data_IF_109449304412
#
_entry.id   IF_109449304412
#
_cell.length_a   1.000
_cell.length_b   1.000
_cell.length_c   1.000
_cell.angle_alpha   90.00
_cell.angle_beta   90.00
_cell.angle_gamma   90.00
#
_symmetry.space_group_name_H-M   'P 1'
#
loop_
_entity.id
_entity.type
_entity.pdbx_description
1 polymer ?
#
# COMPACT_ATOMS: atom_id res chain seq x y z
N UNK A 1 -29.49 19.01 18.51
CA UNK A 1 -29.26 19.94 19.54
C UNK A 1 -27.82 20.64 19.71
N UNK A 2 -27.95 21.93 20.22
CA UNK A 2 -26.74 22.43 19.53
C UNK A 2 -26.18 22.89 20.75
N UNK A 3 -24.82 22.83 21.40
CA UNK A 3 -24.56 23.24 22.61
C UNK A 3 -23.55 24.18 22.19
N UNK A 4 -24.46 25.94 22.02
CA UNK A 4 -23.45 27.44 22.04
C UNK A 4 -24.38 27.62 20.52
N UNK A 5 -24.09 28.58 20.57
CA UNK A 5 -24.47 29.85 19.52
C UNK A 5 -23.69 29.54 18.22
N UNK A 6 -24.42 28.90 16.91
CA UNK A 6 -23.93 28.90 15.71
C UNK A 6 -23.75 30.49 14.46
N UNK A 7 -22.18 30.43 14.91
CA UNK A 7 -21.48 31.88 13.93
C UNK A 7 -21.00 31.54 12.91
N UNK A 8 -21.03 32.56 11.74
CA UNK A 8 -19.91 32.23 10.72
C UNK A 8 -19.10 33.07 11.11
N UNK A 9 -18.08 32.30 11.07
CA UNK A 9 -16.46 32.94 11.12
C UNK A 9 -15.25 32.54 10.01
N UNK A 10 -14.21 33.40 9.70
CA UNK A 10 -13.21 32.90 8.78
C UNK A 10 -12.57 32.07 9.74
N UNK A 11 -12.14 30.39 8.88
CA UNK A 11 -11.65 29.80 10.10
C UNK A 11 -9.90 29.80 9.67
N UNK A 12 -8.77 28.90 10.29
CA UNK A 12 -7.38 29.02 10.23
C UNK A 12 -6.87 29.15 9.13
N UNK A 13 -7.17 28.76 7.86
CA UNK A 13 -7.34 28.87 6.82
C UNK A 13 -8.06 30.28 5.92
N UNK A 14 -8.90 30.81 6.54
CA UNK A 14 -9.58 31.97 5.71
C UNK A 14 -9.99 32.10 4.94
N UNK A 15 -11.06 30.72 4.85
CA UNK A 15 -12.81 30.39 4.34
C UNK A 15 -13.48 30.74 5.25
N UNK A 16 -14.73 31.13 4.89
CA UNK A 16 -15.66 31.21 5.44
C UNK A 16 -16.67 30.26 6.24
N UNK A 17 -16.51 29.86 7.75
CA UNK A 17 -17.20 28.37 8.29
C UNK A 17 -18.14 28.86 8.85
N UNK A 18 -18.82 27.47 8.93
CA UNK A 18 -19.75 27.53 10.06
C UNK A 18 -19.70 26.81 11.32
N UNK A 19 -19.25 27.71 12.60
CA UNK A 19 -18.57 27.23 13.95
C UNK A 19 -19.52 27.30 15.00
N UNK A 20 -19.58 27.02 16.77
CA UNK A 20 -20.54 27.06 17.17
C UNK A 20 -19.42 27.63 18.54
N UNK A 21 -19.92 29.03 19.00
CA UNK A 21 -19.45 29.18 20.66
C UNK A 21 -19.91 29.14 21.56
N UNK A 22 -18.67 29.22 22.23
CA UNK A 22 -19.83 28.56 23.83
C UNK A 22 -21.05 30.08 23.83
N UNK A 23 -21.94 29.55 24.39
CA UNK A 23 -23.19 30.40 24.97
C UNK A 23 -23.07 30.92 26.53
N UNK A 24 -22.02 30.35 27.48
CA UNK A 24 -21.81 30.76 28.16
C UNK A 24 -22.76 29.50 29.40
N UNK A 25 -23.08 28.37 29.00
CA UNK A 25 -22.96 27.37 29.68
C UNK A 25 -22.11 26.83 30.25
N UNK A 26 -22.19 26.47 31.79
CA UNK A 26 -21.05 25.09 32.11
C UNK A 26 -21.24 23.84 31.02
N UNK A 27 -20.63 23.44 30.38
CA UNK A 27 -20.63 22.42 29.50
C UNK A 27 -21.15 21.30 30.04
N UNK A 28 -20.11 20.76 31.14
CA UNK A 28 -21.03 19.17 32.00
C UNK A 28 -22.57 19.19 31.84
N UNK A 29 -23.59 20.63 32.55
CA UNK A 29 -24.24 20.18 33.29
C UNK A 29 -25.45 20.58 31.54
N UNK A 30 -24.88 21.16 30.81
CA UNK A 30 -25.52 21.65 29.26
C UNK A 30 -25.25 20.35 28.62
N UNK A 31 -24.46 19.52 28.55
CA UNK A 31 -24.60 18.21 28.03
C UNK A 31 -25.36 17.10 28.70
N UNK A 32 -25.14 17.11 30.39
CA UNK A 32 -25.84 16.12 30.79
C UNK A 32 -27.60 16.11 30.71
N UNK A 33 -27.97 17.45 30.55
CA UNK A 33 -29.52 18.29 30.07
C UNK A 33 -30.30 17.82 28.56
N UNK A 34 -28.93 17.41 27.72
CA UNK A 34 -29.20 17.30 26.50
C UNK A 34 -29.45 15.87 26.25
N UNK A 35 -28.74 14.71 27.17
CA UNK A 35 -28.96 13.69 27.41
C UNK A 35 -30.10 13.38 27.96
N UNK A 36 -30.54 13.87 28.63
CA UNK A 36 -31.73 13.32 29.31
C UNK A 36 -33.10 13.75 28.43
N UNK A 37 -32.75 14.53 27.43
CA UNK A 37 -34.01 14.99 26.52
C UNK A 37 -33.96 14.04 25.28
N UNK A 38 -33.11 12.88 25.16
CA UNK A 38 -32.75 11.60 24.02
C UNK A 38 -34.21 10.87 24.57
N UNK A 39 -34.71 10.48 23.56
CA UNK A 39 -35.55 9.07 23.64
C UNK A 39 -34.87 8.22 24.11
N UNK A 40 -35.74 7.35 25.39
CA UNK A 40 -35.31 6.33 25.80
C UNK A 40 -35.30 5.19 24.53
N UNK A 41 -34.72 4.13 24.90
CA UNK A 41 -34.55 3.40 23.31
C UNK A 41 -34.16 3.37 22.30
N UNK A 42 -34.07 4.26 21.75
CA UNK A 42 -34.43 4.71 20.48
C UNK A 42 -32.96 4.19 19.42
N UNK A 43 -32.07 3.66 20.41
CA UNK A 43 -30.79 3.23 19.69
C UNK A 43 -30.47 1.82 20.66
N UNK A 44 -31.10 1.29 19.33
CA UNK A 44 -31.04 -0.80 19.20
C UNK A 44 -29.68 -0.92 18.91
N UNK A 45 -28.70 -1.38 19.97
CA UNK A 45 -27.26 -1.50 19.51
C UNK A 45 -27.98 -2.51 18.95
N UNK A 46 -27.63 -3.10 17.38
CA UNK A 46 -27.57 -4.18 16.88
C UNK A 46 -27.03 -5.40 17.55
N UNK A 47 -27.99 -6.11 17.94
CA UNK A 47 -27.32 -7.58 18.92
C UNK A 47 -26.53 -7.89 17.42
N UNK A 48 -25.26 -8.26 17.85
CA UNK A 48 -23.94 -9.02 16.65
C UNK A 48 -24.84 -10.32 17.42
N UNK A 49 -25.35 -10.94 16.50
CA UNK A 49 -25.81 -12.42 16.98
C UNK A 49 -24.36 -12.98 16.70
N UNK A 50 -23.56 -13.51 17.35
CA UNK A 50 -22.73 -14.39 17.12
C UNK A 50 -22.74 -15.54 16.61
N UNK A 51 -24.50 -15.82 16.25
CA UNK A 51 -24.73 -17.04 15.12
C UNK A 51 -24.53 -16.47 14.16
N UNK A 52 -24.06 -15.42 13.71
CA UNK A 52 -23.66 -14.85 12.10
C UNK A 52 -21.39 -15.54 12.70
N UNK A 53 -21.31 -15.72 13.39
CA UNK A 53 -20.59 -16.78 12.45
C UNK A 53 -20.61 -17.61 11.51
N UNK A 54 -20.81 -16.59 10.41
CA UNK A 54 -21.10 -17.02 8.69
C UNK A 54 -19.74 -17.89 8.46
N UNK A 55 -20.28 -19.23 8.50
CA UNK A 55 -18.71 -20.39 7.88
C UNK A 55 -17.10 -19.64 7.91
N UNK A 56 -16.79 -19.23 8.90
CA UNK A 56 -15.67 -18.11 8.87
C UNK A 56 -14.18 -19.08 9.05
N UNK A 57 -13.68 -19.76 7.52
CA UNK A 57 -12.29 -20.48 7.85
C UNK A 57 -11.49 -19.68 8.55
N UNK A 58 -10.74 -20.71 8.97
CA UNK A 58 -9.74 -20.84 9.54
C UNK A 58 -8.33 -19.27 8.54
N UNK A 59 -7.62 -18.17 9.27
CA UNK A 59 -7.30 -17.28 8.76
C UNK A 59 -5.93 -17.62 7.78
N UNK A 60 -6.15 -17.68 6.29
CA UNK A 60 -4.77 -17.65 5.56
C UNK A 60 -4.09 -16.48 5.65
N UNK A 61 -2.81 -16.42 6.50
CA UNK A 61 -2.49 -15.15 6.30
C UNK A 61 -1.14 -14.71 5.09
N UNK A 62 -1.08 -15.76 4.04
CA UNK A 62 -0.67 -15.91 3.12
C UNK A 62 -1.21 -14.88 2.23
N UNK A 63 -2.45 -14.41 2.59
CA UNK A 63 -3.86 -13.89 1.86
C UNK A 63 -3.39 -12.49 2.35
N UNK A 64 -2.77 -11.01 1.18
CA UNK A 64 -3.04 -9.88 2.33
C UNK A 64 -4.77 -9.71 2.43
N UNK A 65 -4.73 -8.71 3.49
CA UNK A 65 -6.48 -8.21 4.03
C UNK A 65 -6.99 -7.71 2.84
N UNK A 66 -8.23 -8.40 2.54
CA UNK A 66 -9.25 -7.84 1.23
C UNK A 66 -9.13 -8.40 -0.16
N UNK A 67 -7.55 -9.43 -0.35
CA UNK A 67 -7.95 -9.99 -0.85
C UNK A 67 -8.45 -11.53 -1.31
N UNK A 68 -9.03 -11.62 -2.70
CA UNK A 68 -9.66 -13.15 -2.57
C UNK A 68 -8.60 -14.55 -2.19
N UNK A 69 -9.24 -15.05 -2.06
CA UNK A 69 -8.76 -16.51 -2.36
C UNK A 69 -9.78 -17.85 -2.95
N UNK A 70 -9.80 -18.81 -3.79
CA UNK A 70 -10.58 -19.33 -4.43
C UNK A 70 -10.43 -21.21 -3.61
N UNK A 71 -11.12 -21.64 -3.24
CA UNK A 71 -10.92 -23.11 -2.77
C UNK A 71 -12.12 -23.44 -2.84
N UNK A 72 -11.72 -24.86 -3.73
CA UNK A 72 -13.17 -25.81 -3.44
C UNK A 72 -14.11 -25.73 -3.70
N UNK A 73 -14.23 -24.99 -5.33
CA UNK A 73 -15.47 -23.93 -5.75
C UNK A 73 -16.00 -22.68 -4.89
N UNK A 74 -15.90 -22.61 -3.75
CA UNK A 74 -15.96 -21.47 -3.22
C UNK A 74 -14.75 -20.36 -3.13
N UNK A 75 -14.89 -18.83 -3.06
CA UNK A 75 -14.12 -17.63 -2.96
C UNK A 75 -14.51 -17.27 -1.17
N UNK A 76 -13.75 -16.78 -0.92
CA UNK A 76 -13.29 -15.91 0.31
C UNK A 76 -12.69 -14.96 0.06
N UNK A 77 -12.72 -13.92 0.91
CA UNK A 77 -11.74 -12.54 1.31
C UNK A 77 -11.28 -12.69 2.90
N UNK A 78 -9.86 -12.42 3.37
CA UNK A 78 -9.53 -12.12 4.14
C UNK A 78 -10.10 -10.97 4.95
N UNK A 79 -11.08 -10.99 5.86
CA UNK A 79 -11.50 -9.41 6.45
C UNK A 79 -11.17 -9.37 7.92
N UNK A 80 -9.93 -8.49 8.35
CA UNK A 80 -9.73 -9.06 9.65
C UNK A 80 -9.00 -10.01 9.82
N UNK A 81 -8.81 -10.86 10.71
CA UNK A 81 -8.68 -12.17 11.47
C UNK A 81 -9.14 -13.02 10.93
N UNK A 82 -10.27 -12.68 9.84
CA UNK A 82 -11.26 -14.17 9.40
C UNK A 82 -11.01 -14.37 7.85
N UNK A 83 -11.08 -15.66 7.34
CA UNK A 83 -11.60 -15.66 6.18
C UNK A 83 -13.08 -15.98 5.93
N UNK A 84 -13.94 -14.84 5.44
CA UNK A 84 -15.03 -14.95 4.86
C UNK A 84 -15.96 -15.48 4.00
N UNK A 85 -16.91 -15.85 3.34
CA UNK A 85 -16.87 -16.91 2.18
C UNK A 85 -17.26 -15.22 1.49
N UNK A 86 -17.67 -15.45 -0.49
CA UNK A 86 -18.12 -14.23 -0.38
C UNK A 86 -18.88 -15.31 -2.02
N UNK A 87 -20.03 -14.33 -2.33
CA UNK A 87 -21.40 -14.83 -2.96
C UNK A 87 -20.18 -14.39 -4.37
N UNK A 88 -20.09 -15.95 -5.58
CA UNK A 88 -19.27 -15.51 -6.75
C UNK A 88 -20.73 -15.34 -7.67
N UNK A 89 -21.14 -14.31 -8.42
CA UNK A 89 -21.96 -13.99 -9.54
C UNK A 89 -22.50 -15.34 -10.39
N UNK A 90 -23.86 -15.22 -10.11
CA UNK A 90 -24.21 -16.25 -11.28
C UNK A 90 -24.10 -16.08 -12.54
N UNK A 91 -24.06 -14.97 -13.19
CA UNK A 91 -23.39 -14.51 -14.57
C UNK A 91 -22.29 -13.77 -14.49
N UNK A 92 -21.32 -13.83 -15.53
CA UNK A 92 -21.51 -15.32 -16.67
C UNK A 92 -21.38 -16.55 -15.79
N UNK A 93 -21.44 -17.80 -16.35
CA UNK A 93 -21.00 -18.64 -16.02
C UNK A 93 -20.17 -19.30 -15.76
N UNK A 94 -19.10 -18.40 -16.28
CA UNK A 94 -17.65 -19.14 -16.00
C UNK A 94 -17.06 -18.21 -15.01
N UNK A 95 -17.50 -17.32 -14.09
CA UNK A 95 -17.46 -16.31 -13.00
C UNK A 95 -16.51 -16.92 -12.34
N UNK A 96 -16.39 -18.30 -11.31
CA UNK A 96 -15.80 -18.48 -11.05
C UNK A 96 -14.23 -18.66 -11.16
N UNK A 97 -14.25 -19.03 -12.57
CA UNK A 97 -13.17 -19.59 -13.46
C UNK A 97 -11.90 -18.31 -13.82
N UNK A 98 -13.00 -17.19 -14.02
CA UNK A 98 -12.52 -15.67 -14.04
C UNK A 98 -11.59 -15.70 -12.81
N UNK A 99 -12.64 -15.42 -11.97
CA UNK A 99 -12.02 -15.25 -10.93
C UNK A 99 -10.64 -16.06 -10.15
N UNK A 100 -10.69 -17.41 -10.27
CA UNK A 100 -9.58 -17.82 -10.11
C UNK A 100 -8.37 -17.42 -11.13
N UNK A 101 -8.49 -17.29 -12.15
CA UNK A 101 -7.50 -16.84 -13.08
C UNK A 101 -7.02 -15.65 -13.16
N UNK A 102 -7.78 -14.64 -12.62
CA UNK A 102 -7.29 -13.19 -11.92
C UNK A 102 -6.85 -13.35 -10.78
N UNK A 103 -6.90 -14.30 -9.81
CA UNK A 103 -6.01 -14.60 -8.76
C UNK A 103 -4.71 -15.32 -8.80
N UNK A 104 -4.26 -15.74 -9.74
CA UNK A 104 -3.25 -16.53 -10.55
C UNK A 104 -2.44 -15.02 -11.31
N UNK A 105 -3.39 -14.45 -12.20
CA UNK A 105 -2.57 -13.65 -12.47
C UNK A 105 -2.11 -12.51 -11.80
N UNK A 106 -2.96 -11.99 -10.26
CA UNK A 106 -2.35 -11.43 -9.44
C UNK A 106 -1.36 -11.87 -8.58
N UNK A 107 -1.07 -13.10 -8.22
CA UNK A 107 0.13 -14.01 -7.15
C UNK A 107 1.18 -13.60 -8.29
N UNK A 108 1.12 -13.72 -9.40
CA UNK A 108 2.34 -13.89 -10.03
C UNK A 108 2.83 -12.59 -10.42
N UNK A 109 1.68 -11.40 -10.58
CA UNK A 109 2.46 -10.14 -10.04
C UNK A 109 3.25 -9.47 -9.36
N UNK A 110 2.64 -9.75 -7.50
CA UNK A 110 3.25 -9.35 -6.97
C UNK A 110 3.93 -10.40 -6.85
N UNK A 111 4.33 -11.78 -7.08
CA UNK A 111 5.98 -12.51 -6.99
C UNK A 111 6.85 -11.81 -8.13
N UNK A 112 6.62 -11.05 -9.22
CA UNK A 112 7.45 -10.69 -10.01
C UNK A 112 8.06 -8.89 -9.21
N UNK A 113 6.95 -8.53 -8.89
CA UNK A 113 7.29 -7.23 -8.03
C UNK A 113 7.94 -7.48 -7.16
N UNK A 114 7.81 -8.74 -6.01
CA UNK A 114 8.64 -8.61 -4.78
C UNK A 114 10.18 -9.35 -5.30
N UNK A 115 10.37 -10.72 -5.90
CA UNK A 115 11.66 -10.75 -6.69
C UNK A 115 12.41 -9.73 -6.79
N UNK A 116 11.93 -8.34 -8.04
CA UNK A 116 12.62 -6.97 -7.86
C UNK A 116 12.98 -6.68 -6.69
N UNK A 117 12.07 -6.06 -6.15
CA UNK A 117 12.36 -5.79 -4.90
C UNK A 117 13.88 -6.49 -4.16
N UNK A 118 13.72 -7.73 -4.06
CA UNK A 118 14.73 -8.35 -3.28
C UNK A 118 16.19 -8.36 -4.35
N UNK A 119 16.22 -8.22 -5.49
CA UNK A 119 17.15 -7.41 -6.03
C UNK A 119 17.86 -8.68 -7.36
N UNK A 120 16.44 -9.76 -7.79
CA UNK A 120 16.81 -10.68 -8.29
C UNK A 120 17.60 -10.40 -9.08
N UNK A 121 17.93 -11.44 -10.35
CA UNK A 121 18.83 -11.45 -11.56
C UNK A 121 18.12 -10.96 -12.79
N UNK A 122 18.91 -11.16 -13.23
CA UNK A 122 18.09 -10.62 -14.69
C UNK A 122 17.57 -11.97 -15.40
N UNK A 123 18.41 -13.04 -15.35
CA UNK A 123 17.79 -14.58 -15.87
C UNK A 123 16.33 -15.11 -15.12
N UNK A 124 16.73 -14.92 -13.63
CA UNK A 124 15.39 -15.09 -12.42
C UNK A 124 14.00 -14.31 -13.19
N UNK A 125 14.09 -12.62 -13.36
CA UNK A 125 13.03 -11.86 -13.85
C UNK A 125 12.81 -12.71 -15.56
N UNK A 126 13.52 -12.90 -16.35
CA UNK A 126 13.21 -13.02 -17.69
C UNK A 126 11.93 -14.66 -17.64
N UNK A 127 12.77 -15.19 -16.47
CA UNK A 127 12.23 -16.60 -16.50
C UNK A 127 10.31 -16.29 -15.84
N UNK A 128 10.17 -15.54 -14.72
CA UNK A 128 9.09 -15.47 -14.03
C UNK A 128 8.37 -14.55 -14.92
N UNK A 129 8.72 -13.83 -15.69
CA UNK A 129 8.29 -12.30 -16.98
C UNK A 129 7.72 -13.71 -18.46
N UNK A 130 8.56 -14.72 -18.75
CA UNK A 130 7.44 -15.30 -19.60
C UNK A 130 6.65 -16.50 -19.18
N UNK A 131 6.39 -16.78 -17.13
CA UNK A 131 5.57 -17.31 -17.00
C UNK A 131 3.95 -16.12 -16.91
N UNK A 132 4.98 -15.24 -16.78
CA UNK A 132 3.28 -14.46 -16.87
C UNK A 132 2.39 -14.28 -17.89
N UNK A 133 3.55 -13.86 -18.86
CA UNK A 133 2.98 -13.66 -20.50
C UNK A 133 2.16 -15.18 -20.83
N UNK A 134 2.89 -16.45 -20.57
CA UNK A 134 2.38 -17.29 -21.07
C UNK A 134 0.51 -17.58 -20.42
N UNK A 135 0.57 -17.05 -19.09
CA UNK A 135 -0.35 -17.38 -18.61
C UNK A 135 -1.68 -15.87 -18.37
N UNK A 136 -1.27 -15.21 -18.83
CA UNK A 136 -1.65 -13.92 -19.55
C UNK A 136 -2.45 -13.78 -21.09
N UNK A 137 -1.37 -14.65 -21.72
CA UNK A 137 -2.02 -14.77 -22.93
C UNK A 137 -3.18 -15.86 -22.77
N UNK A 138 -3.35 -16.85 -22.06
CA UNK A 138 -4.18 -17.90 -21.78
C UNK A 138 -5.45 -17.53 -21.19
N UNK A 139 -5.56 -16.27 -20.58
CA UNK A 139 -6.36 -15.46 -19.54
C UNK A 139 -6.93 -15.04 -20.64
N UNK A 140 -6.27 -13.61 -21.29
CA UNK A 140 -6.90 -13.17 -22.75
C UNK A 140 -7.87 -14.16 -23.63
N UNK A 141 -7.34 -15.05 -23.99
CA UNK A 141 -7.77 -16.29 -25.24
C UNK A 141 -8.82 -16.82 -24.52
N UNK A 142 -9.10 -17.07 -23.20
CA UNK A 142 -10.28 -17.61 -22.53
C UNK A 142 -11.41 -17.04 -22.64
N UNK A 143 -11.14 -15.42 -21.93
CA UNK A 143 -12.04 -14.57 -20.89
C UNK A 143 -11.51 -13.23 -21.85
N UNK A 144 -11.08 -12.85 -22.48
CA UNK A 144 -10.77 -11.44 -23.32
C UNK A 144 -10.13 -10.88 -22.43
N UNK A 145 -10.07 -9.44 -22.58
CA UNK A 145 -8.97 -8.39 -21.74
C UNK A 145 -8.94 -8.17 -20.05
N UNK A 146 -8.23 -8.63 -19.61
CA UNK A 146 -8.44 -8.04 -17.79
C UNK A 146 -9.48 -7.04 -17.59
N UNK A 147 -9.32 -5.74 -18.40
CA UNK A 147 -9.99 -4.84 -18.37
C UNK A 147 -11.20 -4.85 -18.96
N UNK A 148 -11.83 -5.74 -19.56
CA UNK A 148 -13.01 -6.27 -19.92
C UNK A 148 -14.06 -6.01 -18.91
N UNK A 149 -15.15 -5.16 -19.46
CA UNK A 149 -16.60 -4.49 -18.12
C UNK A 149 -16.84 -6.40 -17.27
N UNK A 150 -16.66 -7.07 -18.06
CA UNK A 150 -17.12 -8.36 -17.37
C UNK A 150 -16.10 -8.72 -16.07
N UNK A 151 -14.95 -8.72 -16.67
CA UNK A 151 -13.57 -9.09 -16.04
C UNK A 151 -13.48 -7.96 -14.56
N UNK A 152 -13.52 -6.72 -15.02
CA UNK A 152 -13.43 -5.66 -13.90
C UNK A 152 -14.54 -6.00 -12.66
N UNK A 153 -15.86 -5.62 -13.48
CA UNK A 153 -16.91 -6.09 -12.16
C UNK A 153 -16.66 -7.24 -11.40
N UNK A 154 -16.25 -8.17 -11.62
CA UNK A 154 -16.13 -9.86 -11.34
C UNK A 154 -15.13 -9.32 -10.03
N UNK A 155 -13.43 -8.69 -10.34
CA UNK A 155 -12.99 -8.27 -9.53
C UNK A 155 -12.24 -7.28 -8.72
N UNK A 156 -13.28 -5.87 -8.91
CA UNK A 156 -13.07 -4.59 -8.35
C UNK A 156 -13.04 -4.84 -6.93
N UNK A 157 -13.27 -5.38 -5.91
CA UNK A 157 -13.88 -5.79 -4.52
C UNK A 157 -12.23 -6.83 -4.44
N UNK A 158 -11.47 -7.22 -5.10
CA UNK A 158 -9.97 -7.86 -4.55
C UNK A 158 -9.12 -6.41 -4.00
N UNK A 159 -8.75 -6.30 -3.30
CA UNK A 159 -7.53 -5.70 -2.32
C UNK A 159 -6.52 -5.02 -3.26
N UNK A 160 -6.19 -5.73 -4.62
CA UNK A 160 -5.00 -6.30 -5.23
C UNK A 160 -5.38 -5.78 -6.59
N UNK A 161 -6.78 -5.75 -7.08
CA UNK A 161 -7.25 -5.22 -8.59
C UNK A 161 -6.59 -4.24 -9.07
N UNK A 162 -6.23 -3.18 -8.46
CA UNK A 162 -5.59 -1.82 -9.25
C UNK A 162 -4.35 -2.89 -9.88
N UNK A 163 -3.81 -3.49 -9.46
CA UNK A 163 -2.56 -4.17 -9.79
C UNK A 163 -2.75 -5.18 -10.93
N UNK A 164 -3.80 -5.66 -11.18
CA UNK A 164 -4.04 -6.71 -12.51
C UNK A 164 -4.90 -5.44 -13.15
N UNK A 165 -5.19 -4.64 -12.84
CA UNK A 165 -6.02 -4.07 -14.39
C UNK A 165 -4.84 -3.09 -14.87
N UNK A 166 -3.83 -2.40 -13.52
CA UNK A 166 -2.58 -1.94 -14.23
C UNK A 166 -1.68 -2.74 -15.35
N UNK A 167 -1.84 -4.23 -15.45
CA UNK A 167 -1.15 -4.90 -16.52
C UNK A 167 -1.51 -4.54 -17.73
N UNK A 168 -2.53 -3.90 -17.89
CA UNK A 168 -2.63 -3.59 -19.51
C UNK A 168 -3.17 -2.34 -19.92
N UNK A 169 -2.36 -1.55 -21.16
CA UNK A 169 -2.27 0.39 -20.95
C UNK A 169 -3.13 -0.14 -22.12
N UNK A 170 -4.64 0.56 -22.09
CA UNK A 170 -6.06 0.34 -22.64
C UNK A 170 -6.09 1.27 -24.08
N UNK A 171 -6.11 1.57 -24.90
CA UNK A 171 -6.56 2.32 -25.84
C UNK A 171 -7.56 3.73 -25.61
N UNK A 172 -7.57 4.51 -26.39
CA UNK A 172 -8.48 5.63 -25.61
C UNK A 172 -9.93 5.34 -25.74
N UNK A 173 -10.21 4.33 -26.74
CA UNK A 173 -11.56 3.90 -27.08
C UNK A 173 -11.64 2.26 -26.12
N UNK A 174 -10.63 2.32 -25.32
CA UNK A 174 -11.38 0.97 -24.46
C UNK A 174 -11.29 -0.65 -25.41
N UNK A 175 -11.07 -0.26 -26.39
CA UNK A 175 -11.25 -1.97 -27.38
C UNK A 175 -9.95 -2.65 -27.43
N UNK A 176 -8.79 -2.36 -27.31
CA UNK A 176 -7.61 -3.02 -27.54
C UNK A 176 -6.32 -2.47 -26.19
N UNK A 177 -5.95 -3.59 -25.96
CA UNK A 177 -4.89 -3.14 -24.89
C UNK A 177 -3.59 -3.61 -25.42
N UNK A 178 -2.39 -2.66 -24.95
CA UNK A 178 -1.13 -3.64 -25.10
C UNK A 178 -0.65 -3.88 -23.69
N UNK A 179 0.24 -4.92 -22.90
CA UNK A 179 0.67 -5.15 -21.93
C UNK A 179 1.48 -4.10 -21.34
N UNK A 180 1.47 -4.51 -20.34
CA UNK A 180 2.07 -3.18 -18.94
C UNK A 180 3.85 -3.12 -19.44
N UNK A 181 4.78 -2.54 -18.71
CA UNK A 181 5.88 -2.63 -18.71
C UNK A 181 6.53 -4.15 -18.38
N UNK A 182 5.71 -4.29 -16.67
CA UNK A 182 6.03 -5.33 -16.11
C UNK A 182 6.54 -7.03 -16.92
N UNK A 183 5.50 -6.76 -18.49
CA UNK A 183 6.00 -7.96 -18.83
C UNK A 183 7.04 -8.15 -19.77
N UNK A 184 8.32 -7.24 -19.75
CA UNK A 184 8.54 -7.36 -20.72
C UNK A 184 10.34 -6.37 -20.09
N UNK A 185 10.50 -5.55 -18.97
CA UNK A 185 11.54 -5.26 -18.34
C UNK A 185 11.36 -4.84 -16.86
N UNK A 186 12.04 -4.70 -16.07
CA UNK A 186 12.43 -4.55 -14.68
C UNK A 186 12.01 -3.42 -14.22
N UNK A 187 10.71 -3.17 -13.50
CA UNK A 187 9.89 -2.22 -13.22
C UNK A 187 10.46 -1.40 -11.82
N UNK A 188 10.73 -2.24 -11.00
CA UNK A 188 11.28 -1.52 -9.87
C UNK A 188 13.16 -2.19 -9.87
N UNK A 189 13.67 -0.78 -9.87
CA UNK A 189 15.32 -1.26 -9.34
C UNK A 189 15.52 -1.34 -8.20
N UNK A 190 16.03 -2.61 -7.74
CA UNK A 190 16.57 -2.43 -5.91
C UNK A 190 17.27 -1.49 -5.63
N UNK A 191 17.25 -0.93 -4.51
CA UNK A 191 18.25 0.03 -3.96
C UNK A 191 19.30 -0.74 -3.76
N UNK A 192 20.89 -0.25 -4.21
CA UNK A 192 22.05 -0.80 -4.68
C UNK A 192 22.44 0.09 -3.47
N UNK A 193 22.91 -0.14 -2.28
CA UNK A 193 23.95 0.59 -1.18
C UNK A 193 25.38 0.37 -1.93
N UNK A 194 25.45 2.25 -2.09
CA UNK A 194 26.56 1.71 -2.40
C UNK A 194 27.83 1.67 -1.69
N UNK A 195 28.55 0.60 -2.40
CA UNK A 195 29.76 0.07 -1.35
C UNK A 195 31.04 0.26 -1.50
N UNK A 196 31.57 1.82 -3.03
CA UNK A 196 32.58 2.03 -3.07
C UNK A 196 32.54 3.20 -3.43
N UNK A 197 33.46 4.66 -3.01
CA UNK A 197 33.44 5.51 -3.80
C UNK A 197 35.04 6.10 -3.68
N UNK A 198 36.02 7.11 -4.66
CA UNK A 198 36.72 7.32 -4.37
C UNK A 198 36.63 9.16 -3.49
N UNK A 199 35.53 9.65 -3.41
CA UNK A 199 34.99 11.04 -3.44
C UNK A 199 34.31 10.94 -1.62
N UNK A 200 35.49 11.62 -1.29
CA UNK A 200 34.67 12.09 0.25
C UNK A 200 33.02 12.91 0.54
N UNK A 201 33.30 13.79 -0.45
CA UNK A 201 32.00 14.27 -0.40
C UNK A 201 30.56 13.99 -1.23
N UNK A 202 30.88 12.83 -1.77
CA UNK A 202 29.85 11.57 -2.24
C UNK A 202 29.72 10.77 -0.96
N UNK A 203 30.61 10.39 -1.03
CA UNK A 203 30.64 9.77 0.48
C UNK A 203 29.74 9.90 1.56
N UNK A 204 29.85 11.35 2.31
CA UNK A 204 29.37 11.97 2.70
C UNK A 204 28.24 12.26 2.60
N UNK A 205 27.41 12.32 1.57
CA UNK A 205 26.16 12.09 1.04
C UNK A 205 25.33 10.57 1.23
N UNK A 206 26.50 9.90 0.37
CA UNK A 206 25.93 8.51 1.22
C UNK A 206 25.65 8.08 2.24
N UNK A 207 26.43 8.39 3.29
CA UNK A 207 26.25 8.61 4.85
C UNK A 207 24.89 8.81 5.02
N UNK A 208 24.55 10.92 4.78
CA UNK A 208 24.03 11.14 5.44
C UNK A 208 22.55 10.25 5.03
N UNK A 209 22.56 10.21 3.52
CA UNK A 209 20.94 8.92 3.30
C UNK A 209 20.95 7.54 3.83
N UNK A 210 21.93 7.04 3.99
CA UNK A 210 21.88 5.46 4.86
C UNK A 210 21.51 5.61 6.11
N UNK A 211 22.10 6.78 6.84
CA UNK A 211 22.58 6.90 8.65
C UNK A 211 22.24 7.79 9.07
N UNK A 212 21.21 8.84 8.12
CA UNK A 212 20.34 9.83 8.72
C UNK A 212 21.53 10.54 9.30
N UNK A 213 22.95 10.85 9.89
CA UNK A 213 23.96 11.97 10.33
C UNK A 213 25.32 11.17 9.93
N UNK A 214 26.22 12.56 10.27
CA UNK A 214 27.76 12.05 9.90
C UNK A 214 28.19 11.59 10.54
N UNK A 215 29.31 10.25 9.72
CA UNK A 215 29.71 8.85 10.43
C UNK A 215 30.86 8.76 9.73
N UNK A 216 31.84 9.13 10.37
CA UNK A 216 33.13 9.65 9.62
C UNK A 216 34.05 8.06 9.58
N UNK A 217 33.82 6.95 10.06
CA UNK A 217 34.02 5.36 10.28
C UNK A 217 33.49 5.12 8.94
N UNK A 218 31.73 4.93 8.89
CA UNK A 218 31.50 4.68 7.48
C UNK A 218 32.06 5.49 6.13
N UNK A 219 32.37 6.97 6.29
CA UNK A 219 33.07 7.18 5.11
C UNK A 219 34.08 6.49 4.15
N UNK A 220 35.44 6.26 5.87
CA UNK A 220 36.31 5.68 5.64
C UNK A 220 36.44 4.38 5.31
N UNK A 221 35.40 3.58 5.40
CA UNK A 221 35.01 2.09 5.09
C UNK A 221 34.88 2.07 3.47
N UNK A 222 34.45 3.03 2.84
CA UNK A 222 33.60 3.08 1.69
C UNK A 222 34.24 3.73 0.31
N UNK A 223 35.23 4.64 1.69
CA UNK A 223 35.86 5.45 0.82
C UNK A 223 37.45 4.82 0.77
N UNK A 224 37.94 3.75 1.52
CA UNK A 224 39.13 2.79 1.81
C UNK A 224 40.21 4.06 1.86
N UNK A 225 39.97 5.23 2.85
CA UNK A 225 41.00 6.28 3.08
C UNK A 225 40.98 6.07 4.88
N UNK A 226 42.01 6.55 5.29
CA UNK A 226 42.57 6.73 6.92
C UNK A 226 41.03 8.35 6.68
N UNK A 227 41.26 8.35 8.37
CA UNK A 227 40.35 9.41 9.46
C UNK A 227 41.02 10.55 8.58
N UNK A 228 42.48 10.80 9.03
CA UNK A 228 43.01 11.90 8.39
C UNK A 228 42.82 12.68 6.84
N UNK A 229 42.96 11.90 5.76
CA UNK A 229 43.06 12.27 4.95
C UNK A 229 41.28 12.72 4.59
N UNK A 230 40.03 11.60 5.50
CA UNK A 230 38.90 12.20 5.08
C UNK A 230 38.63 13.06 5.44
N UNK A 231 39.18 13.98 6.62
CA UNK A 231 39.03 15.28 7.32
C UNK A 231 39.67 16.27 6.47
N UNK A 232 40.43 16.19 6.29
CA UNK A 232 41.00 16.82 5.22
C UNK A 232 40.67 17.38 3.60
N UNK A 233 39.76 16.36 3.52
CA UNK A 233 39.06 16.44 2.25
C UNK A 233 37.78 16.97 2.21
N UNK A 234 37.17 16.43 3.31
CA UNK A 234 35.82 17.10 3.52
C UNK A 234 35.83 18.04 3.98
N UNK A 235 36.75 19.20 4.94
CA UNK A 235 37.13 20.43 5.40
C UNK A 235 35.91 20.88 5.89
N UNK A 236 35.38 22.03 5.67
CA UNK A 236 34.82 22.99 6.61
C UNK A 236 32.84 22.23 5.76
N UNK A 237 33.08 20.99 5.76
CA UNK A 237 31.63 20.60 5.52
C UNK A 237 31.11 19.52 6.80
N UNK A 238 31.81 19.33 7.35
CA UNK A 238 31.68 18.72 8.56
C UNK A 238 32.33 18.95 9.99
N UNK A 239 31.59 19.20 10.98
CA UNK A 239 31.97 19.79 11.79
C UNK A 239 31.98 19.19 13.48
N UNK A 240 32.78 19.25 14.45
CA UNK A 240 32.30 18.00 15.19
C UNK A 240 31.56 18.75 16.68
N UNK A 241 30.43 17.94 16.94
CA UNK A 241 29.80 18.41 17.84
C UNK A 241 30.35 19.38 18.59
N UNK A 242 29.89 20.22 18.93
CA UNK A 242 30.28 21.14 20.25
C UNK A 242 29.91 20.63 21.61
N UNK A 243 29.09 19.90 21.65
CA UNK A 243 28.57 19.08 22.68
C UNK A 243 29.17 17.97 23.35
N UNK A 244 29.65 16.90 22.68
CA UNK A 244 30.86 16.07 22.45
C UNK A 244 32.24 16.57 22.92
N UNK A 245 32.61 17.54 21.87
CA UNK A 245 33.91 17.64 21.99
C UNK A 245 34.22 18.23 23.60
N UNK A 246 35.24 17.78 24.29
CA UNK A 246 36.22 18.45 25.39
C UNK A 246 36.91 19.14 24.95
N UNK A 247 36.81 20.68 25.57
CA UNK A 247 37.68 21.63 24.92
C UNK A 247 38.88 21.94 25.09
N UNK A 248 39.46 20.55 26.15
CA UNK A 248 40.85 20.27 26.13
C UNK A 248 41.63 19.11 25.05
#
# INVERSE_FOLDING_TARGET
MVLGEMVMEHGMYGALDLTVKPDGRNLADALEQAVSNLPENFYVTPEYDESAEEESAAVDYNVKPLCYKAQNGKLYMRVGESMVEQEIPKRPADAYDRICAMIELRDELRYILDIQTEGCTDEKLKTEQRTLNANYDRFVRRYGLVNSQTNTRLFKDDGDSALVFACENLSDDKKTATKADVFSKRTIRPYVSVTSTDDCFEALQICKNERGRVDISYIEEITNKDFDTVIAELGDSVFRNPIEVNPD
#
